data_IF_612464530616
#
_entry.id   IF_612464530616
#
_cell.length_a   1.000
_cell.length_b   1.000
_cell.length_c   1.000
_cell.angle_alpha   90.00
_cell.angle_beta   90.00
_cell.angle_gamma   90.00
#
_symmetry.space_group_name_H-M   'P 1'
#
loop_
_entity.id
_entity.type
_entity.pdbx_description
1 polymer ?
#
# COMPACT_ATOMS: atom_id res chain seq x y z
N UNK A 1 -6.12 -21.76 10.68
CA UNK A 1 -6.27 -21.40 11.98
C UNK A 1 -7.11 -19.68 12.18
N UNK A 2 -8.01 -20.03 13.16
CA UNK A 2 -8.48 -18.95 13.28
C UNK A 2 -7.77 -17.87 14.02
N UNK A 3 -7.22 -16.38 13.27
CA UNK A 3 -7.01 -15.41 13.79
C UNK A 3 -7.59 -14.92 15.20
N UNK A 4 -6.81 -15.65 16.66
CA UNK A 4 -7.24 -15.27 17.43
C UNK A 4 -6.99 -14.33 18.53
N UNK A 5 -7.38 -13.44 18.80
CA UNK A 5 -7.07 -12.34 19.44
C UNK A 5 -7.41 -10.70 19.03
N UNK A 6 -7.55 -9.25 19.76
CA UNK A 6 -7.60 -8.12 18.85
C UNK A 6 -6.33 -7.80 17.95
N UNK A 7 -7.26 -7.43 16.39
CA UNK A 7 -6.15 -7.65 15.61
C UNK A 7 -4.81 -6.29 15.93
N UNK A 8 -5.34 -5.26 16.68
CA UNK A 8 -5.32 -3.96 16.78
C UNK A 8 -3.34 -4.23 17.65
N UNK A 9 -3.82 -5.45 18.81
CA UNK A 9 -2.67 -5.51 19.49
C UNK A 9 -1.84 -6.18 18.87
N UNK A 10 -2.05 -6.66 17.62
CA UNK A 10 -1.07 -8.03 16.53
C UNK A 10 -0.59 -6.92 15.63
N UNK A 11 -1.03 -6.07 14.66
CA UNK A 11 -0.14 -5.23 14.36
C UNK A 11 0.99 -4.30 15.13
N UNK A 12 1.08 -4.15 16.07
CA UNK A 12 1.68 -3.82 17.17
C UNK A 12 2.68 -5.04 17.77
N UNK A 13 2.62 -6.44 17.22
CA UNK A 13 3.53 -6.95 18.13
C UNK A 13 4.74 -7.08 16.86
N UNK A 14 5.92 -7.86 17.85
CA UNK A 14 7.31 -8.01 17.19
C UNK A 14 6.78 -9.01 15.91
N UNK A 15 5.62 -10.74 16.28
CA UNK A 15 5.67 -11.45 15.24
C UNK A 15 5.81 -10.37 13.56
N UNK A 16 4.56 -9.65 13.77
CA UNK A 16 3.98 -8.71 12.48
C UNK A 16 5.05 -7.67 11.89
N UNK A 17 5.31 -7.51 12.91
CA UNK A 17 7.07 -6.60 12.24
C UNK A 17 8.28 -7.59 11.44
N UNK A 18 8.38 -8.81 12.28
CA UNK A 18 9.08 -9.70 11.33
C UNK A 18 8.11 -10.63 10.15
N UNK A 19 6.90 -10.80 10.20
CA UNK A 19 6.37 -10.71 8.95
C UNK A 19 6.06 -9.95 7.89
N UNK A 20 6.06 -8.24 8.49
CA UNK A 20 6.07 -7.02 7.36
C UNK A 20 7.35 -7.39 6.35
N UNK A 21 8.73 -7.05 7.77
CA UNK A 21 9.99 -7.17 6.81
C UNK A 21 10.47 -8.20 5.88
N UNK A 22 9.47 -9.70 6.10
CA UNK A 22 10.00 -10.71 5.04
C UNK A 22 8.99 -9.94 4.32
N UNK A 23 7.95 -9.81 4.04
CA UNK A 23 6.89 -9.49 2.91
C UNK A 23 7.29 -8.12 2.09
N UNK A 24 8.08 -7.45 2.82
CA UNK A 24 8.48 -6.43 2.30
C UNK A 24 9.97 -6.50 1.59
N UNK A 25 10.65 -7.63 1.98
CA UNK A 25 12.01 -7.53 1.82
C UNK A 25 12.49 -7.80 0.25
N UNK A 26 11.26 -7.70 -0.27
CA UNK A 26 12.25 -7.42 -1.79
C UNK A 26 11.16 -6.67 -3.14
N UNK A 27 10.79 -5.84 -1.87
CA UNK A 27 10.09 -4.58 -3.05
C UNK A 27 11.07 -3.34 -2.57
N UNK A 28 11.13 -2.62 -3.82
CA UNK A 28 11.72 -1.27 -3.79
C UNK A 28 10.83 -0.27 -3.26
N UNK A 29 10.92 0.77 -2.32
CA UNK A 29 10.85 1.57 -1.83
C UNK A 29 10.18 2.62 -2.90
N UNK A 30 9.34 3.24 -3.12
CA UNK A 30 8.90 4.16 -3.96
C UNK A 30 8.93 5.56 -3.86
N UNK A 31 10.05 6.15 -4.93
CA UNK A 31 10.91 7.69 -4.58
C UNK A 31 9.81 8.54 -4.70
N UNK A 32 10.07 9.62 -3.64
CA UNK A 32 9.28 10.56 -2.56
C UNK A 32 9.06 11.28 -4.19
N UNK A 33 9.86 11.46 -5.52
CA UNK A 33 9.32 12.37 -6.74
C UNK A 33 8.91 11.95 -7.07
N UNK A 34 8.71 10.32 -7.64
CA UNK A 34 7.38 9.83 -7.99
C UNK A 34 6.17 9.77 -7.53
N UNK A 35 6.21 9.89 -6.38
CA UNK A 35 5.01 9.62 -5.53
C UNK A 35 4.45 10.70 -5.29
N UNK A 36 4.89 11.67 -5.51
CA UNK A 36 4.75 13.70 -5.06
C UNK A 36 3.86 13.73 -6.94
N UNK A 37 4.56 13.12 -7.95
CA UNK A 37 3.89 13.45 -8.94
C UNK A 37 2.88 12.15 -9.59
N UNK A 38 2.36 11.48 -9.10
CA UNK A 38 1.06 10.37 -9.44
C UNK A 38 0.39 10.78 -8.40
N UNK A 39 0.54 11.79 -7.12
CA UNK A 39 -0.24 12.00 -6.31
C UNK A 39 -1.20 13.16 -7.03
N UNK A 40 -0.19 14.04 -7.50
CA UNK A 40 -0.99 15.44 -8.15
C UNK A 40 -2.15 14.85 -9.35
N UNK A 41 -1.36 13.77 -10.17
CA UNK A 41 -2.46 13.27 -11.43
C UNK A 41 -3.79 12.60 -10.63
N UNK A 42 -3.46 12.19 -9.74
CA UNK A 42 -4.61 11.49 -9.16
C UNK A 42 -5.45 12.58 -8.55
N UNK A 43 -5.25 13.33 -7.57
CA UNK A 43 -6.31 14.52 -6.58
C UNK A 43 -6.98 15.00 -8.21
N UNK A 44 -5.99 15.41 -9.03
CA UNK A 44 -6.82 16.05 -10.22
C UNK A 44 -7.74 15.41 -11.14
N UNK A 45 -7.68 14.26 -11.22
CA UNK A 45 -8.60 13.30 -12.20
C UNK A 45 -9.32 12.18 -11.81
N UNK A 46 -8.96 11.75 -10.72
CA UNK A 46 -9.29 10.68 -10.40
C UNK A 46 -10.71 10.64 -9.47
N UNK A 47 -11.55 9.58 -9.80
CA UNK A 47 -13.60 9.92 -9.26
C UNK A 47 -12.99 9.72 -8.00
N UNK A 48 -13.94 10.44 -7.16
CA UNK A 48 -14.02 9.93 -5.54
C UNK A 48 -14.62 8.43 -4.97
N UNK A 49 -13.93 8.21 -4.48
CA UNK A 49 -14.24 6.74 -3.77
C UNK A 49 -13.12 5.88 -4.53
N UNK A 50 -12.19 5.81 -5.44
CA UNK A 50 -11.49 4.92 -6.28
C UNK A 50 -10.36 4.90 -5.34
N UNK A 51 -9.55 3.55 -5.74
CA UNK A 51 -8.06 3.22 -4.71
C UNK A 51 -6.99 2.91 -5.99
N UNK A 52 -6.00 3.26 -5.79
CA UNK A 52 -5.22 3.50 -6.84
C UNK A 52 -3.81 2.38 -6.12
N UNK A 53 -2.92 2.20 -7.21
CA UNK A 53 -1.36 1.64 -6.62
C UNK A 53 -0.30 2.58 -7.57
N UNK A 54 0.91 2.91 -6.95
CA UNK A 54 1.51 4.03 -7.24
C UNK A 54 3.41 3.04 -7.46
N UNK A 55 3.41 2.44 -8.39
CA UNK A 55 4.94 2.00 -8.31
C UNK A 55 6.11 2.64 -9.09
N UNK A 56 7.43 2.80 -8.39
CA UNK A 56 8.39 3.36 -9.36
C UNK A 56 8.36 3.42 -10.58
N UNK A 57 8.42 3.76 -11.93
CA UNK A 57 8.91 4.03 -13.26
C UNK A 57 7.72 3.55 -14.05
N UNK A 58 6.19 3.50 -13.07
CA UNK A 58 4.77 3.08 -13.41
C UNK A 58 4.07 4.06 -13.50
N UNK A 59 3.27 4.30 -14.87
CA UNK A 59 1.88 5.11 -14.33
C UNK A 59 1.20 4.97 -13.10
N UNK A 60 0.24 5.45 -12.49
CA UNK A 60 -0.89 5.33 -11.55
C UNK A 60 -1.76 4.21 -12.34
N UNK A 61 -2.08 3.10 -11.33
CA UNK A 61 -3.54 2.05 -11.65
C UNK A 61 -4.37 2.27 -11.12
N UNK A 62 -5.52 2.77 -11.47
CA UNK A 62 -6.76 2.17 -10.87
C UNK A 62 -6.85 0.16 -10.13
N UNK A 63 -7.27 0.18 -8.84
CA UNK A 63 -7.31 -0.95 -8.94
C UNK A 63 -8.98 -0.80 -7.96
N UNK A 64 -9.60 -2.36 -8.27
CA UNK A 64 -10.73 -2.75 -7.53
C UNK A 64 -10.42 -3.43 -6.29
N UNK A 65 -10.45 -2.96 -5.24
CA UNK A 65 -10.08 -3.77 -4.10
C UNK A 65 -11.23 -4.61 -3.79
N UNK A 66 -12.68 -4.76 -4.09
CA UNK A 66 -13.65 -5.13 -3.95
C UNK A 66 -14.68 -5.49 -4.98
N UNK A 67 -14.61 -7.24 -5.16
CA UNK A 67 -15.13 -7.66 -6.22
C UNK A 67 -16.14 -8.48 -5.95
#
# INVERSE_FOLDING_TARGET
AALVGDPRKRILSGEYEQAWQKDIGSTAAVKAENLGKALIEIIQKAPSGTSWIVENSRPPKEIVLFS
#
